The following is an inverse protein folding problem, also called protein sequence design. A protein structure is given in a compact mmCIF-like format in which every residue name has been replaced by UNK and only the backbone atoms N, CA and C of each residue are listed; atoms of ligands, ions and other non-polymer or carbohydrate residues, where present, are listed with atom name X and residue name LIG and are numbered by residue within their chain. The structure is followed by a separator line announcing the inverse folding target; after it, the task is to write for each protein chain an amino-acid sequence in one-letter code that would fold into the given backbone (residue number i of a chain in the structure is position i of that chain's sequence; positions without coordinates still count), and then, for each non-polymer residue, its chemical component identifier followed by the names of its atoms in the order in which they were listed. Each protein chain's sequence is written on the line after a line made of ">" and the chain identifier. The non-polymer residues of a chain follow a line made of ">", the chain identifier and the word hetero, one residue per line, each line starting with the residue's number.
data_IF_399948993346
#
_entry.id   IF_399948993346
#
_cell.length_a   1.000
_cell.length_b   1.000
_cell.length_c   1.000
_cell.angle_alpha   90.00
_cell.angle_beta   90.00
_cell.angle_gamma   90.00
#
_symmetry.space_group_name_H-M   'P 1'
#
loop_
_entity.id
_entity.type
_entity.pdbx_description
1 polymer ?
#
# COMPACT_ATOMS: atom_id res chain seq x y z
N UNK A 1 -15.03 -16.23 21.98
CA UNK A 1 -14.19 -15.05 20.81
C UNK A 1 -14.63 -13.87 21.27
N UNK A 2 -15.97 -13.48 21.78
CA UNK A 2 -16.15 -12.37 22.28
C UNK A 2 -15.36 -11.70 23.57
N UNK A 3 -14.70 -12.55 24.65
CA UNK A 3 -13.76 -12.01 25.59
C UNK A 3 -12.72 -11.26 25.18
N UNK A 4 -11.91 -11.72 23.92
CA UNK A 4 -10.76 -10.85 23.55
C UNK A 4 -10.90 -9.66 23.17
N UNK A 5 -12.32 -9.57 22.86
CA UNK A 5 -12.85 -7.74 22.18
C UNK A 5 -13.17 -6.66 23.64
N UNK A 6 -13.19 -7.77 24.30
CA UNK A 6 -13.37 -6.77 25.62
C UNK A 6 -12.64 -6.33 26.74
N UNK A 7 -11.25 -7.02 26.21
CA UNK A 7 -10.30 -6.60 26.76
C UNK A 7 -9.47 -5.65 26.30
N UNK A 8 -9.72 -5.17 25.14
CA UNK A 8 -9.19 -3.54 24.98
C UNK A 8 -8.01 -4.34 23.42
N UNK A 9 -8.44 -5.14 22.99
CA UNK A 9 -7.79 -5.75 21.66
C UNK A 9 -8.59 -4.70 20.57
N UNK A 10 -8.28 -3.77 20.43
CA UNK A 10 -8.63 -3.45 19.06
C UNK A 10 -8.86 -4.06 17.96
N UNK A 11 -10.44 -4.31 17.84
CA UNK A 11 -10.72 -4.73 16.43
C UNK A 11 -10.36 -4.87 15.09
N UNK A 12 -9.75 -3.27 15.06
CA UNK A 12 -8.94 -3.20 13.95
C UNK A 12 -7.17 -3.99 13.90
N UNK A 13 -6.54 -4.07 14.51
CA UNK A 13 -5.65 -5.03 14.91
C UNK A 13 -5.82 -6.55 14.56
N UNK A 14 -7.07 -6.77 15.38
CA UNK A 14 -7.58 -8.57 15.02
C UNK A 14 -7.92 -8.72 14.15
N UNK A 15 -8.79 -7.44 13.28
CA UNK A 15 -9.21 -7.71 11.23
C UNK A 15 -8.04 -7.76 10.38
N UNK A 16 -6.77 -7.36 11.02
CA UNK A 16 -5.70 -6.64 10.06
C UNK A 16 -4.67 -8.31 10.13
N UNK A 17 -4.91 -8.59 11.39
CA UNK A 17 -4.26 -10.04 11.98
C UNK A 17 -4.81 -11.36 11.16
N UNK A 18 -6.28 -11.47 11.13
CA UNK A 18 -6.81 -12.54 10.57
C UNK A 18 -6.87 -12.20 8.51
N UNK A 19 -7.07 -10.97 8.43
CA UNK A 19 -6.88 -10.71 6.95
C UNK A 19 -5.62 -11.32 6.38
N UNK A 20 -4.68 -10.53 7.39
CA UNK A 20 -2.81 -11.67 7.00
C UNK A 20 -3.33 -12.67 6.90
N UNK A 21 -3.25 -13.72 8.50
CA UNK A 21 -3.76 -15.35 8.12
C UNK A 21 -4.62 -15.63 6.97
N UNK A 22 -5.64 -15.42 5.85
CA UNK A 22 -6.26 -15.57 5.21
C UNK A 22 -8.04 -16.15 5.55
N UNK A 23 -8.19 -15.67 6.86
CA UNK A 23 -9.00 -16.75 7.66
C UNK A 23 -10.24 -15.64 7.25
N UNK A 24 -10.87 -15.73 6.20
CA UNK A 24 -12.19 -15.10 5.57
C UNK A 24 -12.94 -14.99 6.60
N UNK A 25 -13.64 -16.08 7.18
CA UNK A 25 -14.67 -16.29 8.05
C UNK A 25 -14.65 -15.50 9.07
N UNK A 26 -13.54 -14.93 10.10
CA UNK A 26 -12.97 -14.37 10.97
C UNK A 26 -13.57 -12.79 10.56
N UNK A 27 -12.62 -12.69 9.43
CA UNK A 27 -12.63 -11.46 8.61
C UNK A 27 -14.21 -10.56 8.45
N UNK A 28 -15.14 -11.58 8.10
CA UNK A 28 -16.44 -11.82 8.05
C UNK A 28 -17.02 -11.10 8.90
N UNK A 29 -17.05 -11.74 10.55
CA UNK A 29 -17.51 -11.84 11.18
C UNK A 29 -16.82 -10.34 12.06
N UNK A 30 -15.65 -10.28 11.77
CA UNK A 30 -15.18 -8.99 12.63
C UNK A 30 -15.88 -7.75 11.80
N UNK A 31 -15.47 -7.47 10.85
CA UNK A 31 -16.43 -6.40 10.06
C UNK A 31 -17.66 -6.41 10.30
N UNK A 32 -18.87 -7.28 10.87
CA UNK A 32 -19.79 -7.04 11.38
C UNK A 32 -19.86 -6.72 12.66
N UNK A 33 -18.80 -7.00 13.24
CA UNK A 33 -18.41 -6.41 14.42
C UNK A 33 -18.29 -4.79 14.88
N UNK A 34 -18.12 -4.44 13.65
CA UNK A 34 -17.71 -2.76 13.49
C UNK A 34 -16.14 -2.61 13.14
N UNK A 35 -15.15 -4.14 12.61
CA UNK A 35 -14.02 -3.67 12.77
C UNK A 35 -13.68 -2.84 11.50
N UNK A 36 -12.71 -2.24 11.18
CA UNK A 36 -12.37 -1.22 9.72
C UNK A 36 -11.81 -2.13 8.52
N UNK A 37 -12.61 -1.79 8.18
CA UNK A 37 -12.71 -2.18 6.17
C UNK A 37 -11.31 -1.99 5.31
N UNK A 38 -10.30 -0.83 5.87
CA UNK A 38 -9.10 -0.37 5.84
C UNK A 38 -8.15 -1.14 6.23
N UNK A 39 -8.49 -1.51 7.58
CA UNK A 39 -7.51 -2.50 8.45
C UNK A 39 -7.42 -3.86 7.78
N UNK A 40 -8.32 -4.29 7.53
CA UNK A 40 -9.04 -5.79 7.15
C UNK A 40 -8.21 -5.46 5.50
N UNK A 41 -7.92 -4.89 4.80
CA UNK A 41 -7.55 -4.75 3.25
C UNK A 41 -6.50 -4.51 3.16
N UNK A 42 -5.67 -3.80 4.00
CA UNK A 42 -3.90 -3.23 4.23
C UNK A 42 -3.78 -4.96 4.84
N UNK A 43 -4.55 -5.61 5.92
CA UNK A 43 -4.10 -6.80 6.25
C UNK A 43 -3.55 -7.75 4.75
N UNK A 44 -5.28 -8.15 4.51
CA UNK A 44 -4.96 -9.08 3.26
C UNK A 44 -3.95 -8.68 2.12
N UNK A 45 -3.92 -7.49 2.03
CA UNK A 45 -3.01 -7.05 1.06
C UNK A 45 -1.51 -7.18 1.45
N UNK A 46 -1.07 -7.05 2.58
CA UNK A 46 0.14 -7.17 3.39
C UNK A 46 0.23 -8.97 3.46
N UNK A 47 -0.47 -9.68 3.72
CA UNK A 47 -0.46 -11.27 3.35
C UNK A 47 -0.48 -11.42 1.61
N UNK A 48 -0.84 -10.36 0.82
CA UNK A 48 -0.34 -10.94 -0.64
C UNK A 48 -1.72 -11.67 -1.13
N UNK A 49 -3.07 -11.99 -0.08
CA UNK A 49 -4.47 -12.39 -0.52
C UNK A 49 -5.10 -11.74 -1.39
N UNK A 50 -4.90 -11.79 -2.94
CA UNK A 50 -5.40 -11.16 -3.80
C UNK A 50 -6.99 -11.67 -3.87
N UNK A 51 -7.49 -12.56 -3.65
CA UNK A 51 -8.96 -12.92 -3.82
C UNK A 51 -9.92 -12.25 -2.41
N UNK A 52 -9.05 -12.27 -1.57
CA UNK A 52 -9.52 -11.66 -0.27
C UNK A 52 -9.23 -9.86 -0.23
N UNK A 53 -8.75 -9.73 -1.05
CA UNK A 53 -8.02 -8.29 -1.22
C UNK A 53 -9.41 -7.76 -2.18
N UNK A 54 -9.97 -8.59 -3.38
CA UNK A 54 -10.92 -8.15 -4.53
C UNK A 54 -12.00 -8.51 -3.42
N UNK A 55 -12.62 -9.11 -2.96
CA UNK A 55 -13.76 -9.28 -2.03
C UNK A 55 -13.47 -7.80 -1.00
N UNK A 56 -12.87 -7.90 -0.61
CA UNK A 56 -13.01 -6.45 0.77
C UNK A 56 -12.99 -5.34 -0.34
N UNK A 57 -12.40 -5.11 -1.42
CA UNK A 57 -13.00 -3.96 -2.46
C UNK A 57 -14.06 -3.98 -2.92
N UNK A 58 -14.84 -5.49 -3.35
CA UNK A 58 -16.41 -5.06 -3.26
C UNK A 58 -17.10 -4.87 -2.24
N UNK A 59 -16.38 -4.78 -1.20
CA UNK A 59 -16.95 -4.60 0.12
C UNK A 59 -17.26 -2.97 0.45
N UNK A 60 -16.36 -2.34 -0.32
CA UNK A 60 -16.39 -0.57 0.00
C UNK A 60 -15.10 -0.44 0.74
N UNK A 61 -13.84 -1.52 0.64
CA UNK A 61 -12.81 -0.80 1.54
C UNK A 61 -12.01 0.01 0.26
N UNK A 62 -11.12 0.70 0.85
CA UNK A 62 -9.88 1.56 -0.23
C UNK A 62 -8.82 1.27 -0.64
N UNK A 63 -8.92 1.40 -1.78
CA UNK A 63 -7.53 0.98 -2.78
C UNK A 63 -6.37 1.21 -2.66
N UNK A 64 -6.51 2.49 -1.75
CA UNK A 64 -4.66 3.03 -1.19
C UNK A 64 -4.64 2.50 0.05
N UNK A 65 -5.49 1.77 0.91
CA UNK A 65 -5.06 0.84 1.84
C UNK A 65 -4.69 -0.18 1.06
N UNK A 66 -5.32 -1.07 0.36
CA UNK A 66 -4.70 -2.14 -0.52
C UNK A 66 -3.52 -1.68 -1.12
N UNK A 67 -3.09 -0.98 -1.70
CA UNK A 67 -2.00 -0.55 -2.43
C UNK A 67 -0.91 -0.38 -1.12
N UNK A 68 -1.00 0.45 -0.12
CA UNK A 68 -0.34 0.45 1.23
C UNK A 68 0.41 -1.00 1.54
N UNK A 69 -0.46 -1.79 1.59
CA UNK A 69 -0.48 -2.84 2.46
C UNK A 69 0.10 -4.00 1.42
N UNK A 70 0.09 -4.18 0.05
CA UNK A 70 0.63 -4.81 -1.03
C UNK A 70 2.01 -4.45 -1.06
N UNK A 71 2.47 -3.30 -1.30
CA UNK A 71 3.88 -2.71 -1.23
C UNK A 71 4.55 -3.11 -0.10
N UNK A 72 4.42 -3.00 1.13
CA UNK A 72 5.21 -3.22 2.13
C UNK A 72 4.84 -4.72 2.67
N UNK A 73 3.98 -5.54 1.98
CA UNK A 73 4.23 -6.87 1.18
C UNK A 73 5.06 -7.30 0.63
N UNK A 74 5.75 -6.60 -0.23
CA UNK A 74 5.88 -6.74 -1.56
C UNK A 74 5.58 -7.57 -2.88
N UNK A 75 4.29 -7.29 -2.58
CA UNK A 75 3.42 -7.83 -3.69
C UNK A 75 3.63 -7.23 -5.08
N UNK A 76 4.39 -7.28 -6.03
CA UNK A 76 4.27 -6.13 -6.89
C UNK A 76 3.22 -6.61 -7.93
N UNK A 77 2.84 -8.05 -8.29
CA UNK A 77 2.02 -8.29 -8.99
C UNK A 77 0.34 -7.97 -8.53
N UNK A 78 0.30 -7.56 -7.00
CA UNK A 78 -1.09 -7.37 -6.54
C UNK A 78 -0.91 -5.68 -6.81
N UNK A 79 0.29 -4.97 -6.83
CA UNK A 79 0.30 -3.28 -7.16
C UNK A 79 0.01 -3.11 -8.20
N UNK A 80 0.33 -3.83 -8.75
CA UNK A 80 -0.38 -3.67 -10.64
C UNK A 80 -1.30 -4.25 -11.00
N UNK A 81 -2.15 -4.82 -10.59
CA UNK A 81 -3.41 -5.37 -10.33
C UNK A 81 -4.38 -4.33 -10.02
N UNK A 82 -3.94 -4.05 -8.39
CA UNK A 82 -4.43 -2.35 -7.88
C UNK A 82 -4.71 -1.41 -8.82
N UNK A 83 -3.52 -1.34 -9.51
CA UNK A 83 -3.30 0.03 -10.25
C UNK A 83 -3.92 0.15 -11.12
N UNK A 84 -4.23 -1.02 -12.15
CA UNK A 84 -5.18 -1.71 -13.28
C UNK A 84 -6.61 -1.32 -13.05
N UNK A 85 -6.51 -1.73 -11.58
CA UNK A 85 -8.36 -1.61 -11.08
C UNK A 85 -8.61 -0.12 -10.46
N UNK A 86 -7.37 0.93 -11.46
CA UNK A 86 -7.83 2.29 -11.08
C UNK A 86 -7.25 2.96 -9.37
N UNK A 87 -6.39 2.13 -8.90
CA UNK A 87 -6.12 2.70 -7.89
C UNK A 87 -5.23 4.20 -8.08
N UNK A 88 -5.01 4.75 -6.68
CA UNK A 88 -4.09 6.23 -7.05
C UNK A 88 -2.72 5.48 -7.57
N UNK A 89 -2.23 5.99 -8.28
CA UNK A 89 -0.34 5.81 -8.90
C UNK A 89 0.52 6.06 -7.89
N UNK A 90 0.24 7.82 -7.56
CA UNK A 90 0.63 8.28 -6.46
C UNK A 90 0.40 7.89 -5.07
N UNK A 91 -0.10 7.29 -4.51
CA UNK A 91 0.11 6.77 -3.19
C UNK A 91 0.88 5.63 -3.09
N UNK A 92 0.94 4.73 -4.64
CA UNK A 92 2.03 3.66 -5.07
C UNK A 92 3.15 4.20 -4.84
N UNK A 93 3.48 5.48 -5.74
CA UNK A 93 4.83 5.97 -5.81
C UNK A 93 5.29 6.04 -4.19
N UNK A 94 5.08 6.82 -3.34
CA UNK A 94 5.44 7.20 -2.29
C UNK A 94 5.41 5.77 -0.99
N UNK A 95 4.53 5.15 -1.12
CA UNK A 95 4.92 3.94 -0.57
C UNK A 95 6.08 3.19 -1.21
N UNK A 96 6.27 2.87 -2.77
CA UNK A 96 7.27 2.72 -3.14
C UNK A 96 8.69 3.31 -2.69
N UNK A 97 9.17 4.33 -2.50
CA UNK A 97 10.29 5.03 -2.35
C UNK A 97 10.57 4.71 -0.51
N UNK A 98 9.23 4.78 0.19
CA UNK A 98 9.62 4.94 1.48
C UNK A 98 10.15 3.10 1.36
N UNK A 99 9.54 2.67 1.07
CA UNK A 99 9.77 0.91 1.26
C UNK A 99 11.20 0.80 0.32
N UNK A 100 12.00 1.82 -0.17
CA UNK A 100 12.82 1.28 -0.90
C UNK A 100 12.98 0.48 -2.20
N UNK A 101 12.02 0.11 -3.00
CA UNK A 101 11.12 -0.23 -3.76
C UNK A 101 11.39 0.04 -5.30
N UNK A 102 12.83 0.05 -5.45
CA UNK A 102 12.96 0.19 -7.19
C UNK A 102 12.61 -0.15 -8.18
N UNK A 103 12.20 -1.56 -8.39
CA UNK A 103 11.58 -2.12 -9.40
C UNK A 103 10.31 -1.92 -9.55
N UNK A 104 9.85 -1.39 -8.12
CA UNK A 104 8.27 -1.08 -8.00
C UNK A 104 7.92 0.26 -8.59
N UNK A 105 9.02 1.29 -8.51
CA UNK A 105 9.37 3.13 -8.84
C UNK A 105 9.61 2.55 -10.46
N UNK A 106 10.60 1.79 -10.99
CA UNK A 106 10.92 1.72 -12.71
C UNK A 106 9.46 1.46 -12.76
N UNK A 107 8.75 0.34 -12.52
CA UNK A 107 7.14 -0.22 -13.50
C UNK A 107 6.49 1.25 -12.94
N UNK A 108 6.24 2.22 -11.71
CA UNK A 108 5.40 3.03 -11.89
C UNK A 108 5.82 4.80 -12.77
N UNK A 109 7.17 4.57 -12.55
CA UNK A 109 7.44 5.41 -13.94
C UNK A 109 7.26 5.30 -15.04
N UNK A 110 7.11 3.58 -15.55
CA UNK A 110 6.58 3.67 -16.98
C UNK A 110 5.10 4.01 -17.01
N UNK A 111 4.32 4.03 -15.91
CA UNK A 111 3.57 4.41 -16.32
C UNK A 111 2.89 5.53 -16.19
N UNK A 112 4.05 6.59 -16.40
CA UNK A 112 3.70 7.79 -16.91
C UNK A 112 3.52 8.62 -15.51
N UNK A 113 4.32 8.69 -14.24
CA UNK A 113 3.99 9.23 -13.46
C UNK A 113 4.95 10.69 -12.97
N UNK A 114 4.54 11.16 -12.78
CA UNK A 114 5.11 12.58 -12.34
C UNK A 114 6.37 12.48 -11.94
N UNK A 115 7.31 12.44 -12.59
CA UNK A 115 9.23 12.48 -11.88
C UNK A 115 9.64 12.75 -11.48
N UNK A 116 8.99 14.29 -11.65
CA UNK A 116 9.77 15.88 -10.55
C UNK A 116 8.96 15.60 -9.12
N UNK A 117 7.83 15.02 -9.53
CA UNK A 117 6.89 14.73 -7.75
C UNK A 117 7.52 13.92 -7.21
N UNK A 118 8.21 12.29 -7.63
CA UNK A 118 8.65 11.59 -7.29
C UNK A 118 9.93 11.78 -7.15
N UNK A 119 10.62 12.55 -7.48
CA UNK A 119 12.50 13.34 -7.17
C UNK A 119 11.64 13.96 -5.65
N UNK A 120 10.66 14.50 -5.81
CA UNK A 120 10.86 15.72 -4.64
C UNK A 120 10.72 14.86 -3.24
N UNK A 121 9.55 13.79 -3.13
CA UNK A 121 9.41 12.55 -2.20
C UNK A 121 11.01 12.01 -1.80
N UNK A 122 11.24 11.26 -2.52
CA UNK A 122 12.57 10.60 -2.75
C UNK A 122 13.24 11.42 -1.95
N UNK A 123 13.79 12.71 -2.24
CA UNK A 123 14.54 14.08 -1.85
C UNK A 123 14.25 14.26 -0.16
N UNK A 124 12.93 14.49 -0.13
CA UNK A 124 12.78 14.09 2.09
C UNK A 124 12.76 12.83 1.98
N UNK A 125 12.36 11.90 1.95
CA UNK A 125 12.76 10.68 2.65
C UNK A 125 14.47 10.11 2.79
N UNK A 126 15.28 10.61 1.93
CA UNK A 126 16.59 10.71 1.73
C UNK A 126 16.94 9.72 0.79
N UNK A 127 16.20 9.24 0.23
CA UNK A 127 16.72 8.19 -0.80
C UNK A 127 17.11 8.16 -1.99
N UNK A 128 18.62 8.65 -1.42
CA UNK A 128 20.00 9.21 -2.55
C UNK A 128 19.73 8.41 -4.00
N UNK A 129 19.94 6.56 -3.83
CA UNK A 129 19.86 6.08 -4.52
C UNK A 129 18.38 6.25 -5.98
N UNK A 130 17.34 6.10 -5.86
CA UNK A 130 16.29 6.40 -6.32
C UNK A 130 16.43 8.15 -6.36
N UNK A 131 17.02 8.78 -5.68
CA UNK A 131 16.62 10.62 -6.58
C UNK A 131 17.22 10.67 -7.75
N UNK A 132 19.12 9.86 -7.34
CA UNK A 132 20.18 9.65 -8.34
C UNK A 132 19.44 9.09 -9.83
N UNK A 133 18.50 7.88 -9.55
CA UNK A 133 17.77 6.84 -10.60
C UNK A 133 16.93 8.19 -11.31
N UNK A 134 16.25 8.61 -10.09
CA UNK A 134 15.00 9.45 -11.35
C UNK A 134 15.16 10.94 -12.02
N UNK A 135 16.52 11.37 -11.48
CA UNK A 135 17.61 12.09 -12.37
C UNK A 135 18.12 11.73 -13.71
N UNK A 136 18.60 10.52 -13.48
CA UNK A 136 18.94 9.78 -14.86
C UNK A 136 17.17 9.80 -15.76
N UNK A 137 16.54 9.18 -15.12
CA UNK A 137 15.35 9.15 -16.10
C UNK A 137 14.58 10.63 -16.42
N UNK A 138 15.12 11.78 -16.54
CA UNK A 138 14.76 12.82 -16.75
C UNK A 138 14.33 13.90 -15.77
N UNK A 139 14.20 13.77 -14.43
CA UNK A 139 13.62 14.69 -13.79
C UNK A 139 14.51 16.00 -13.06
N UNK A 140 13.72 16.85 -13.02
CA UNK A 140 14.67 17.95 -12.49
C UNK A 140 15.08 18.17 -11.48
N UNK A 141 16.61 17.91 -11.16
CA UNK A 141 17.08 18.15 -9.72
C UNK A 141 17.33 18.71 -8.54
N UNK A 142 16.78 20.09 -9.83
CA UNK A 142 16.43 21.27 -8.07
C UNK A 142 15.07 21.20 -7.53
N UNK A 143 14.53 19.67 -7.52
CA UNK A 143 12.84 19.26 -7.05
C UNK A 143 13.48 18.21 -5.93
N UNK A 144 14.64 18.14 -5.91
CA UNK A 144 15.90 16.98 -5.31
C UNK A 144 15.44 18.00 -4.26
N UNK A 145 16.39 18.80 -4.32
CA UNK A 145 16.99 19.51 -3.17
C UNK A 145 16.00 20.75 -1.78
N UNK A 146 14.67 20.89 -2.65
CA UNK A 146 13.76 21.35 -1.92
C UNK A 146 12.58 20.62 -1.11
N UNK A 147 12.99 19.37 -0.70
CA UNK A 147 12.71 18.63 0.10
C UNK A 147 13.59 18.03 1.71
N UNK A 148 14.50 18.81 1.52
CA UNK A 148 15.46 18.44 2.33
C UNK A 148 15.40 19.54 3.40
#
# INVERSE_FOLDING_TARGET
>A
MEWLLSQGASKDHAVAGAAHGRHKELVEWLLSQGASKGQAVFGAALGGHKELVEWLLSQGASKDHAVAGAVRGRHKELVKWLVSQGACKDNAVEEAIDSGQKKLLEWLVSQGVNKDWAVEIAGQGGHKEMVEWLISQGACKDKAVKGA
#
